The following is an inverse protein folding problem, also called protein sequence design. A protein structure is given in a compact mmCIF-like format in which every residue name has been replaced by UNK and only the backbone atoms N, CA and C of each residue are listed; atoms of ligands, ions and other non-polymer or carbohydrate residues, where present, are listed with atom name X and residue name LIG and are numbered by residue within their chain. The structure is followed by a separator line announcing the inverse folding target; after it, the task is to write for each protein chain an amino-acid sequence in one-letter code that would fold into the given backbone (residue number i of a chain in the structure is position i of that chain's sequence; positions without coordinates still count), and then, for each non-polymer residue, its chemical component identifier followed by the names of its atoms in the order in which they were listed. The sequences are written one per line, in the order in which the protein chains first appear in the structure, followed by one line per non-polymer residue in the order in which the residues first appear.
data_IF_549356638466
#
_entry.id   IF_549356638466
#
_cell.length_a   1.000
_cell.length_b   1.000
_cell.length_c   1.000
_cell.angle_alpha   90.00
_cell.angle_beta   90.00
_cell.angle_gamma   90.00
#
_symmetry.space_group_name_H-M   'P 1'
#
loop_
_entity.id
_entity.type
_entity.pdbx_description
1 polymer ?
#
# COMPACT_ATOMS: atom_id res chain seq x y z
N UNK A 1 2.03 -0.04 8.87
CA UNK A 1 2.27 1.24 9.70
C UNK A 1 2.55 1.45 8.29
N UNK A 2 1.75 2.61 7.93
CA UNK A 2 1.58 3.57 6.70
C UNK A 2 3.24 4.08 6.55
N UNK A 3 4.01 3.82 5.50
CA UNK A 3 5.50 4.57 5.37
C UNK A 3 5.38 6.10 4.66
N UNK A 4 6.83 7.00 5.51
CA UNK A 4 6.16 8.00 4.68
C UNK A 4 6.87 7.90 3.20
N UNK A 5 7.23 7.14 2.68
CA UNK A 5 7.08 6.98 1.16
C UNK A 5 5.82 7.18 0.41
N UNK A 6 4.81 6.22 1.04
CA UNK A 6 3.60 6.10 0.29
C UNK A 6 2.71 7.31 0.45
N UNK A 7 3.49 7.56 1.82
CA UNK A 7 2.82 9.51 2.07
C UNK A 7 3.11 9.99 1.12
N UNK A 8 4.21 10.15 0.41
CA UNK A 8 4.78 10.99 -0.59
C UNK A 8 3.86 10.85 -1.52
N UNK A 9 3.59 9.22 -1.94
CA UNK A 9 3.08 9.25 -3.46
C UNK A 9 1.55 9.51 -2.69
N UNK A 10 0.95 9.90 -1.82
CA UNK A 10 -0.72 10.13 -1.68
C UNK A 10 -0.44 11.22 -1.93
N UNK A 11 0.63 11.92 -1.57
CA UNK A 11 0.57 13.66 -1.79
C UNK A 11 0.58 14.14 -3.18
N UNK A 12 1.46 13.32 -4.15
CA UNK A 12 1.66 13.62 -5.11
C UNK A 12 0.65 13.31 -6.09
N UNK A 13 -0.07 11.90 -5.68
CA UNK A 13 -1.35 11.78 -6.43
C UNK A 13 -2.55 13.45 -6.52
N UNK A 14 -2.46 13.18 -4.91
CA UNK A 14 -3.07 14.03 -4.50
C UNK A 14 -2.91 15.87 -5.08
N UNK A 15 -1.96 16.15 -5.16
CA UNK A 15 -1.72 17.18 -5.98
C UNK A 15 -1.69 17.19 -7.52
N UNK A 16 -1.62 15.67 -7.87
CA UNK A 16 -1.85 15.99 -9.48
C UNK A 16 -3.37 16.19 -9.54
N UNK A 17 -3.74 15.62 -8.73
CA UNK A 17 -5.47 15.59 -9.27
C UNK A 17 -6.18 17.06 -9.31
N UNK A 18 -5.10 17.87 -7.56
CA UNK A 18 -6.02 19.25 -7.74
C UNK A 18 -5.44 20.00 -8.77
N UNK A 19 -4.06 19.97 -9.15
CA UNK A 19 -3.67 20.68 -10.75
C UNK A 19 -4.76 20.72 -11.70
N UNK A 20 -4.76 19.26 -12.08
CA UNK A 20 -5.39 19.35 -13.37
C UNK A 20 -6.77 19.18 -12.91
N UNK A 21 -7.47 19.11 -12.03
CA UNK A 21 -8.78 19.32 -12.39
C UNK A 21 -9.22 20.75 -12.13
N UNK A 22 -8.43 21.53 -12.22
CA UNK A 22 -8.60 23.57 -11.97
C UNK A 22 -9.57 23.58 -10.53
N UNK A 23 -9.44 23.48 -9.64
CA UNK A 23 -9.94 23.36 -8.24
C UNK A 23 -8.95 24.50 -7.73
N UNK A 24 -9.94 25.53 -7.00
CA UNK A 24 -9.00 26.47 -6.30
C UNK A 24 -9.68 25.96 -4.68
N UNK A 25 -10.47 24.58 -4.51
CA UNK A 25 -10.80 24.53 -3.18
C UNK A 25 -9.71 23.68 -2.10
N UNK A 26 -8.92 24.18 -1.61
CA UNK A 26 -7.76 23.37 -0.72
C UNK A 26 -8.19 22.91 -0.09
N UNK A 27 -9.37 22.92 0.84
CA UNK A 27 -10.03 22.36 2.11
C UNK A 27 -10.20 21.25 1.35
N UNK A 28 -10.97 20.80 0.08
CA UNK A 28 -11.57 19.47 -0.42
C UNK A 28 -10.51 18.52 -0.66
N UNK A 29 -9.19 19.35 -1.48
CA UNK A 29 -8.03 18.67 -1.84
C UNK A 29 -7.67 18.43 -0.19
N UNK A 30 -7.27 18.88 0.92
CA UNK A 30 -6.65 18.07 1.54
C UNK A 30 -7.53 17.46 2.54
N UNK A 31 -9.09 17.31 2.35
CA UNK A 31 -10.01 16.37 3.14
C UNK A 31 -9.75 15.26 1.50
N UNK A 32 -9.50 15.09 0.55
CA UNK A 32 -9.02 14.16 -0.41
C UNK A 32 -7.99 13.08 0.04
N UNK A 33 -7.16 14.00 0.06
CA UNK A 33 -5.30 13.24 0.59
C UNK A 33 -5.67 12.66 2.21
N UNK A 34 -6.59 13.62 3.17
CA UNK A 34 -6.79 11.87 4.24
C UNK A 34 -6.99 11.37 4.04
N UNK A 35 -8.33 11.27 3.18
CA UNK A 35 -9.08 10.33 2.66
C UNK A 35 -8.41 9.29 1.99
N UNK A 36 -7.47 9.48 1.17
CA UNK A 36 -6.79 8.74 0.55
C UNK A 36 -5.92 7.96 1.24
N UNK A 37 -5.44 8.27 2.38
CA UNK A 37 -4.49 8.06 3.50
C UNK A 37 -5.21 6.66 4.40
N UNK A 38 -6.27 7.25 4.42
CA UNK A 38 -7.02 6.24 5.75
C UNK A 38 -7.67 5.07 4.47
N UNK A 39 -8.32 5.41 3.42
CA UNK A 39 -8.53 4.31 2.51
C UNK A 39 -6.80 3.29 2.03
N UNK A 40 -5.65 3.52 2.22
CA UNK A 40 -4.88 2.81 1.77
C UNK A 40 -4.31 1.80 3.72
N UNK A 41 -5.05 2.65 4.79
CA UNK A 41 -5.36 1.48 5.68
C UNK A 41 -6.58 1.14 6.13
N UNK A 42 -7.56 1.07 5.30
CA UNK A 42 -8.53 -0.03 4.89
C UNK A 42 -8.23 -1.30 4.40
N UNK A 43 -7.57 -0.64 3.33
CA UNK A 43 -7.06 -1.90 2.37
C UNK A 43 -6.23 -3.24 3.26
N UNK A 44 -5.70 -2.62 4.40
CA UNK A 44 -4.71 -3.42 5.02
C UNK A 44 -5.71 -4.66 5.75
N UNK A 45 -6.76 -3.93 6.27
CA UNK A 45 -8.21 -4.89 6.65
C UNK A 45 -8.84 -5.68 5.96
N UNK A 46 -9.10 -5.02 4.19
CA UNK A 46 -9.54 -5.37 3.30
C UNK A 46 -8.94 -6.96 3.13
N UNK A 47 -7.37 -6.67 3.00
CA UNK A 47 -6.64 -7.68 2.43
C UNK A 47 -6.58 -8.64 3.77
N UNK A 48 -6.48 -8.60 4.95
CA UNK A 48 -6.37 -9.59 5.92
C UNK A 48 -7.81 -10.34 6.01
N UNK A 49 -9.18 -10.15 5.54
CA UNK A 49 -10.33 -10.56 5.82
C UNK A 49 -10.64 -11.36 4.27
N UNK A 50 -9.27 -11.02 3.47
CA UNK A 50 -9.20 -12.23 1.96
C UNK A 50 -9.25 -13.83 2.34
N UNK A 51 -8.32 -14.35 2.64
CA UNK A 51 -8.03 -15.63 3.50
C UNK A 51 -9.24 -16.34 4.05
N UNK A 52 -10.23 -15.64 4.90
CA UNK A 52 -10.91 -15.78 5.87
C UNK A 52 -12.08 -15.79 4.97
N UNK A 53 -12.37 -15.36 3.94
CA UNK A 53 -13.49 -15.57 3.10
C UNK A 53 -13.00 -16.80 2.21
N UNK A 54 -11.79 -16.78 1.75
CA UNK A 54 -11.75 -18.05 0.86
C UNK A 54 -11.52 -19.53 1.52
N UNK A 55 -11.28 -19.57 3.02
CA UNK A 55 -10.97 -20.11 4.40
C UNK A 55 -13.21 -20.96 4.09
N UNK A 56 -13.94 -20.06 4.31
CA UNK A 56 -15.48 -20.37 4.21
C UNK A 56 -15.53 -20.31 2.97
N UNK A 57 -15.26 -19.86 1.76
CA UNK A 57 -15.68 -20.55 0.74
C UNK A 57 -15.18 -22.24 0.67
N UNK A 58 -14.45 -22.45 0.84
CA UNK A 58 -13.47 -23.89 1.30
C UNK A 58 -14.53 -24.52 1.75
N UNK A 59 -14.84 -24.18 2.56
CA UNK A 59 -15.55 -24.85 4.08
C UNK A 59 -16.86 -25.19 3.29
N UNK A 60 -17.38 -23.81 3.11
CA UNK A 60 -19.06 -24.23 2.02
C UNK A 60 -18.69 -25.31 0.67
N UNK A 61 -17.51 -25.25 0.01
CA UNK A 61 -17.88 -26.70 -1.30
C UNK A 61 -17.48 -27.98 -0.36
N UNK A 62 -17.16 -28.18 0.91
CA UNK A 62 -17.00 -29.19 1.21
C UNK A 62 -17.90 -29.97 1.86
N UNK A 63 -18.92 -28.93 2.60
CA UNK A 63 -20.44 -29.24 3.08
C UNK A 63 -21.65 -29.62 2.12
N UNK A 64 -21.14 -28.69 0.90
CA UNK A 64 -21.71 -28.89 -0.42
C UNK A 64 -21.43 -30.36 -1.28
N UNK A 65 -20.33 -30.59 -1.23
CA UNK A 65 -19.79 -31.69 -1.06
C UNK A 65 -20.22 -33.42 -1.07
N UNK A 66 -20.86 -33.68 0.60
CA UNK A 66 -21.58 -34.29 1.30
C UNK A 66 -22.90 -34.49 1.20
N UNK A 67 -23.26 -33.38 0.46
CA UNK A 67 -25.08 -33.48 0.44
C UNK A 67 -25.16 -34.23 -1.52
N UNK A 68 -24.06 -34.25 -2.22
CA UNK A 68 -23.67 -34.98 -3.56
C UNK A 68 -25.08 -35.91 -3.32
N UNK A 69 -25.51 -36.81 -4.27
CA UNK A 69 -26.28 -37.48 -4.47
C UNK A 69 -25.64 -39.47 -4.06
N UNK A 70 -24.55 -39.28 -4.63
CA UNK A 70 -23.39 -40.10 -4.80
C UNK A 70 -22.32 -39.96 -3.92
N UNK A 71 -22.14 -39.52 -2.71
CA UNK A 71 -21.02 -38.77 -2.23
C UNK A 71 -19.60 -40.10 -2.58
N UNK A 72 -18.42 -39.34 -2.71
CA UNK A 72 -17.45 -40.14 -2.53
C UNK A 72 -17.06 -40.72 -0.61
N UNK A 73 -15.72 -41.03 -0.69
CA UNK A 73 -14.99 -41.38 0.28
C UNK A 73 -14.47 -39.91 0.90
N UNK A 74 -13.80 -39.48 -0.30
CA UNK A 74 -13.73 -38.26 0.50
C UNK A 74 -14.11 -36.93 0.19
N UNK A 75 -15.51 -36.72 -0.41
CA UNK A 75 -16.65 -35.82 -0.28
C UNK A 75 -16.86 -35.97 1.41
N UNK A 76 -17.34 -37.51 1.64
CA UNK A 76 -17.90 -37.36 3.31
C UNK A 76 -16.60 -37.10 4.17
N UNK A 77 -15.61 -37.16 4.23
CA UNK A 77 -14.27 -37.38 4.56
C UNK A 77 -13.17 -35.95 4.23
N UNK A 78 -13.57 -34.41 4.14
CA UNK A 78 -12.89 -34.04 3.50
C UNK A 78 -11.36 -33.55 4.45
N UNK A 79 -10.33 -33.75 3.58
CA UNK A 79 -9.43 -32.96 4.29
C UNK A 79 -9.31 -31.44 4.56
N UNK A 80 -9.83 -31.03 6.10
CA UNK A 80 -9.99 -29.64 6.86
C UNK A 80 -8.94 -28.91 7.09
N UNK A 81 -7.53 -29.22 6.52
CA UNK A 81 -6.57 -29.09 7.05
C UNK A 81 -6.27 -27.06 6.91
N UNK A 82 -6.70 -26.40 5.66
CA UNK A 82 -7.17 -25.56 5.45
C UNK A 82 -7.64 -24.76 6.17
N UNK A 83 -8.98 -25.06 6.15
CA UNK A 83 -10.69 -24.63 6.56
C UNK A 83 -10.13 -24.56 8.08
N UNK A 84 -9.23 -25.53 9.04
CA UNK A 84 -9.01 -25.70 10.45
C UNK A 84 -7.17 -24.92 10.89
N UNK A 85 -7.13 -24.04 9.51
CA UNK A 85 -6.08 -23.21 9.95
C UNK A 85 -5.58 -22.43 10.98
N UNK A 86 -5.02 -22.69 11.99
CA UNK A 86 -4.83 -21.70 13.23
C UNK A 86 -4.83 -20.59 13.01
N UNK A 87 -3.87 -19.61 12.20
CA UNK A 87 -3.58 -18.89 11.43
C UNK A 87 -5.13 -18.17 10.88
N UNK A 88 -5.49 -18.97 9.92
CA UNK A 88 -6.82 -18.16 9.51
C UNK A 88 -8.13 -18.14 10.65
N UNK A 89 -8.04 -18.81 11.41
CA UNK A 89 -9.08 -19.19 12.80
C UNK A 89 -8.86 -17.62 13.57
N UNK A 90 -7.71 -17.82 13.58
CA UNK A 90 -7.47 -16.16 14.83
C UNK A 90 -7.14 -15.28 13.80
N UNK A 91 -7.27 -15.27 12.38
CA UNK A 91 -8.25 -14.07 11.74
C UNK A 91 -9.51 -13.54 12.01
N UNK A 92 -9.96 -15.46 11.74
CA UNK A 92 -11.19 -14.96 11.87
C UNK A 92 -12.15 -14.48 13.16
N UNK A 93 -11.58 -14.94 14.32
CA UNK A 93 -12.36 -14.58 15.81
C UNK A 93 -11.37 -13.29 16.39
N UNK A 94 -10.30 -12.66 15.85
CA UNK A 94 -9.97 -11.63 16.76
C UNK A 94 -10.57 -10.56 16.95
N UNK A 95 -11.03 -9.88 17.66
CA UNK A 95 -11.79 -8.94 17.64
C UNK A 95 -10.90 -8.00 17.47
N UNK A 96 -9.73 -7.36 17.69
CA UNK A 96 -9.38 -6.16 16.65
C UNK A 96 -9.18 -6.28 15.59
N UNK A 97 -9.91 -7.47 14.72
CA UNK A 97 -9.40 -7.49 12.87
C UNK A 97 -10.88 -6.84 12.94
N UNK A 98 -11.88 -7.87 13.69
CA UNK A 98 -13.69 -8.51 12.84
C UNK A 98 -13.85 -6.73 13.09
N UNK A 99 -13.57 -5.98 14.40
CA UNK A 99 -13.91 -4.59 14.81
C UNK A 99 -13.61 -3.71 13.66
N UNK A 100 -12.62 -3.72 13.68
CA UNK A 100 -11.90 -2.99 12.45
C UNK A 100 -12.55 -3.11 10.82
N UNK A 101 -12.65 -4.29 10.65
CA UNK A 101 -13.37 -4.76 9.47
C UNK A 101 -14.98 -4.06 9.06
N UNK A 102 -15.58 -4.44 10.48
CA UNK A 102 -17.04 -4.29 10.73
C UNK A 102 -17.16 -2.40 10.51
N UNK A 103 -16.51 -2.23 11.28
CA UNK A 103 -16.39 -0.37 11.39
C UNK A 103 -16.18 0.13 10.11
N UNK A 104 -15.27 -0.03 9.34
CA UNK A 104 -15.01 -0.21 7.99
C UNK A 104 -15.80 -0.39 6.81
N UNK A 105 -16.80 -1.13 7.09
CA UNK A 105 -17.72 -2.25 6.20
C UNK A 105 -16.63 -2.52 5.03
N UNK A 106 -15.76 -3.71 5.69
CA UNK A 106 -15.00 -4.28 4.65
C UNK A 106 -15.48 -5.67 4.44
N UNK A 107 -15.01 -5.78 3.52
CA UNK A 107 -15.57 -7.52 3.02
C UNK A 107 -15.04 -7.99 1.47
N UNK A 108 -15.47 -9.09 1.16
CA UNK A 108 -15.38 -9.67 -0.21
C UNK A 108 -16.96 -9.96 -0.29
N UNK A 109 -17.91 -9.76 0.01
CA UNK A 109 -19.37 -10.32 -0.23
C UNK A 109 -20.18 -9.46 -1.57
N UNK A 110 -19.33 -8.21 -1.75
CA UNK A 110 -20.07 -8.00 -3.60
C UNK A 110 -19.04 -8.52 -4.53
N UNK A 111 -17.74 -9.34 -4.36
CA UNK A 111 -16.85 -9.57 -5.41
C UNK A 111 -16.79 -11.39 -5.18
N UNK A 112 -18.02 -12.10 -4.95
CA UNK A 112 -17.91 -13.21 -4.51
C UNK A 112 -17.00 -14.45 -5.97
N UNK A 113 -16.84 -13.93 -6.80
CA UNK A 113 -16.25 -14.65 -8.32
C UNK A 113 -14.41 -14.40 -7.74
N UNK A 114 -14.28 -13.09 -7.31
CA UNK A 114 -12.84 -12.95 -6.87
C UNK A 114 -12.15 -14.00 -6.02
N UNK A 115 -13.16 -14.59 -4.76
CA UNK A 115 -12.79 -15.31 -4.01
C UNK A 115 -12.82 -16.87 -4.20
N UNK A 116 -13.76 -16.76 -5.14
CA UNK A 116 -13.42 -18.50 -5.76
C UNK A 116 -12.66 -18.51 -6.96
N UNK A 117 -12.13 -17.47 -7.32
CA UNK A 117 -10.79 -17.28 -8.63
C UNK A 117 -9.79 -17.85 -7.86
N UNK A 118 -9.27 -16.98 -6.45
CA UNK A 118 -8.29 -17.15 -5.80
C UNK A 118 -8.36 -18.35 -5.17
N UNK A 119 -9.46 -18.90 -4.70
CA UNK A 119 -9.06 -20.22 -4.16
C UNK A 119 -9.00 -21.04 -5.20
N UNK A 120 -9.47 -21.30 -6.58
CA UNK A 120 -9.07 -22.09 -7.55
C UNK A 120 -7.42 -21.76 -7.94
N UNK A 121 -6.79 -20.66 -7.73
CA UNK A 121 -5.47 -20.40 -8.20
C UNK A 121 -4.82 -20.65 -6.98
N UNK A 122 -5.56 -20.92 -5.72
CA UNK A 122 -4.69 -21.04 -4.36
C UNK A 122 -4.45 -22.94 -4.54
N UNK A 123 -5.58 -23.73 -4.59
CA UNK A 123 -5.17 -25.03 -4.52
C UNK A 123 -4.59 -25.73 -5.98
N UNK A 124 -4.53 -24.98 -7.10
CA UNK A 124 -3.46 -25.59 -7.78
C UNK A 124 -2.04 -25.23 -7.72
N UNK A 125 -1.90 -24.41 -6.78
CA UNK A 125 -0.40 -24.15 -6.22
C UNK A 125 0.37 -24.93 -5.73
N UNK A 126 1.76 -25.42 -5.79
CA UNK A 126 2.80 -26.04 -5.19
C UNK A 126 2.87 -25.91 -3.75
N UNK A 127 2.55 -24.67 -3.22
CA UNK A 127 2.67 -24.39 -1.92
C UNK A 127 1.53 -24.98 -1.13
N UNK A 128 -0.02 -25.08 -1.70
CA UNK A 128 -1.11 -25.56 -1.29
C UNK A 128 -0.85 -26.98 -0.93
N UNK A 129 -0.78 -28.14 -2.56
CA UNK A 129 -0.40 -29.11 -2.59
C UNK A 129 0.34 -29.51 -1.38
N UNK A 130 1.84 -28.55 -0.94
CA UNK A 130 2.90 -29.27 0.28
C UNK A 130 2.10 -29.15 1.33
N UNK A 131 1.34 -27.88 1.83
CA UNK A 131 0.49 -27.75 3.82
C UNK A 131 -0.70 -28.85 3.04
N UNK A 132 -1.17 -29.27 2.13
CA UNK A 132 -2.51 -30.55 2.33
C UNK A 132 -1.40 -31.44 2.67
N UNK A 133 -0.84 -31.90 2.04
CA UNK A 133 -0.15 -33.13 1.77
C UNK A 133 0.89 -33.88 3.32
N UNK A 134 1.17 -32.33 4.48
CA UNK A 134 2.10 -32.54 5.16
C UNK A 134 1.49 -33.16 6.31
N UNK A 135 2.62 -34.85 6.80
CA UNK A 135 2.39 -35.41 8.01
C UNK A 135 1.38 -34.51 8.96
N UNK A 136 2.45 -33.53 9.59
CA UNK A 136 1.69 -33.00 10.95
C UNK A 136 1.16 -31.34 10.38
N UNK A 137 -0.28 -31.11 11.39
CA UNK A 137 -0.13 -30.02 11.84
C UNK A 137 0.79 -29.02 12.77
N UNK A 138 1.11 -28.09 12.23
CA UNK A 138 1.83 -26.96 13.89
C UNK A 138 1.33 -25.75 13.07
N UNK A 139 1.25 -25.12 14.35
CA UNK A 139 0.65 -23.75 14.00
C UNK A 139 2.28 -22.73 13.15
N UNK A 140 3.26 -23.50 13.13
CA UNK A 140 4.76 -22.93 11.95
C UNK A 140 4.05 -23.30 10.98
N UNK A 141 3.76 -23.86 10.30
CA UNK A 141 3.37 -24.62 9.15
C UNK A 141 2.08 -24.15 9.01
N UNK A 142 1.14 -23.74 9.56
CA UNK A 142 -0.13 -23.10 9.14
C UNK A 142 0.63 -21.44 8.95
N UNK A 143 1.16 -20.84 9.64
CA UNK A 143 1.84 -19.87 9.52
C UNK A 143 2.36 -19.59 8.28
N UNK A 144 3.46 -20.18 8.08
CA UNK A 144 3.90 -20.66 6.53
C UNK A 144 3.13 -20.48 5.52
N UNK A 145 2.48 -21.36 5.56
CA UNK A 145 1.22 -21.71 4.65
C UNK A 145 0.53 -19.71 4.15
N UNK A 146 -0.05 -19.52 5.60
CA UNK A 146 -0.99 -18.09 5.17
C UNK A 146 0.90 -17.29 4.75
N UNK A 147 1.82 -17.15 4.93
CA UNK A 147 2.96 -16.33 4.39
C UNK A 147 2.64 -16.49 2.79
N UNK A 148 2.39 -17.26 2.57
CA UNK A 148 3.01 -18.20 1.03
C UNK A 148 1.78 -17.79 0.27
N UNK A 149 0.36 -18.10 0.85
CA UNK A 149 -0.92 -17.33 0.39
C UNK A 149 -0.27 -16.02 -0.38
N UNK A 150 -0.30 -15.22 1.13
CA UNK A 150 -0.48 -13.73 0.51
C UNK A 150 1.07 -12.99 -0.24
N UNK A 151 1.86 -13.94 0.08
CA UNK A 151 3.05 -13.15 -1.14
C UNK A 151 2.87 -13.24 -2.45
N UNK A 152 1.80 -14.92 -2.61
CA UNK A 152 1.02 -15.16 -4.24
C UNK A 152 0.21 -14.25 -4.71
N UNK A 153 -0.31 -12.82 -3.64
CA UNK A 153 -1.12 -12.51 -4.21
C UNK A 153 -0.51 -10.96 -4.80
N UNK A 154 1.12 -10.64 -4.84
CA UNK A 154 1.58 -9.81 -5.49
C UNK A 154 1.32 -9.28 -6.47
N UNK A 155 1.61 -10.88 -7.48
CA UNK A 155 1.55 -10.65 -8.73
C UNK A 155 0.18 -10.88 -9.52
N UNK A 156 -1.35 -11.38 -8.48
CA UNK A 156 -2.53 -11.42 -8.62
C UNK A 156 -3.01 -10.05 -9.60
N UNK A 157 -3.42 -10.57 -10.87
CA UNK A 157 -4.39 -9.88 -11.95
C UNK A 157 -5.52 -9.10 -11.11
N UNK A 158 -6.07 -11.23 -10.64
CA UNK A 158 -7.58 -10.61 -9.99
C UNK A 158 -7.71 -10.03 -8.73
N UNK A 159 -6.78 -10.13 -7.93
CA UNK A 159 -7.18 -9.12 -7.09
C UNK A 159 -6.48 -7.83 -7.13
N UNK A 160 -5.68 -7.88 -7.94
CA UNK A 160 -5.54 -5.91 -8.61
C UNK A 160 -6.56 -5.61 -9.25
N UNK A 161 -7.31 -5.70 -9.98
CA UNK A 161 -8.62 -5.56 -10.35
C UNK A 161 -9.64 -5.62 -9.85
N UNK A 162 -9.53 -6.25 -8.77
CA UNK A 162 -11.14 -6.15 -7.75
C UNK A 162 -10.84 -5.25 -6.46
N UNK A 163 -9.73 -4.90 -6.34
CA UNK A 163 -9.39 -4.07 -5.51
C UNK A 163 -9.67 -2.89 -6.32
N UNK A 164 -9.11 -2.73 -7.40
CA UNK A 164 -9.24 -1.23 -8.11
C UNK A 164 -10.78 -1.19 -8.37
N UNK A 165 -11.82 -2.23 -8.84
CA UNK A 165 -13.16 -1.91 -8.64
C UNK A 165 -13.93 -1.53 -7.88
N UNK A 166 -13.30 -2.66 -6.52
CA UNK A 166 -13.66 -1.36 -5.14
C UNK A 166 -13.77 -0.04 -4.84
N UNK A 167 -12.17 0.35 -5.19
CA UNK A 167 -12.04 1.59 -4.85
C UNK A 167 -10.80 2.23 -5.52
N UNK A 168 -11.02 3.51 -6.78
CA UNK A 168 -9.87 4.23 -7.04
C UNK A 168 -8.92 4.47 -6.23
N UNK A 169 -8.85 4.84 -4.78
CA UNK A 169 -8.52 5.16 -3.88
C UNK A 169 -7.08 3.92 -4.00
N UNK A 170 -7.42 2.99 -3.96
CA UNK A 170 -6.41 1.86 -3.85
C UNK A 170 -5.48 1.65 -4.66
N UNK A 171 -5.85 2.26 -6.03
CA UNK A 171 -4.56 2.04 -6.88
C UNK A 171 -3.69 2.12 -6.48
N UNK A 172 -2.25 1.44 -6.96
CA UNK A 172 -1.08 0.44 -6.24
C UNK A 172 -0.92 0.79 -4.79
N UNK A 173 -1.74 0.51 -4.10
CA UNK A 173 -1.51 0.28 -2.65
C UNK A 173 -1.53 -1.25 -2.15
N UNK A 174 -1.59 -2.34 -3.21
CA UNK A 174 -1.88 -3.80 -2.92
C UNK A 174 -0.69 -3.94 -2.66
N UNK A 175 0.46 -4.12 -2.80
CA UNK A 175 1.69 -4.60 -2.35
C UNK A 175 2.31 -3.72 -0.91
N UNK A 176 1.95 -2.71 -0.57
CA UNK A 176 1.88 -1.52 0.80
C UNK A 176 0.96 -2.69 1.55
N UNK A 177 -0.56 -3.05 0.78
CA UNK A 177 -0.75 -3.90 2.28
C UNK A 177 -0.61 -4.84 2.44
N UNK A 178 -0.09 -5.93 1.48
CA UNK A 178 0.22 -6.98 1.68
C UNK A 178 1.40 -7.77 2.23
N UNK A 179 2.47 -6.03 2.34
CA UNK A 179 3.61 -6.15 3.25
C UNK A 179 3.02 -6.07 4.50
N UNK A 180 2.06 -4.83 4.81
CA UNK A 180 1.95 -4.51 6.35
C UNK A 180 0.79 -6.17 7.13
N UNK A 181 0.14 -6.68 6.01
CA UNK A 181 -0.58 -8.67 6.08
C UNK A 181 0.63 -9.00 6.93
N UNK A 182 1.78 -9.51 5.77
CA UNK A 182 2.75 -10.31 5.90
C UNK A 182 3.83 -10.20 7.17
N UNK A 183 4.07 -8.60 7.50
CA UNK A 183 4.40 -8.26 8.73
C UNK A 183 3.47 -8.53 10.29
N UNK A 184 2.29 -8.39 9.96
CA UNK A 184 1.36 -8.91 11.40
C UNK A 184 1.58 -10.47 11.32
N UNK A 185 1.52 -10.93 9.74
CA UNK A 185 1.34 -12.55 9.76
C UNK A 185 2.66 -13.04 10.55
N UNK A 186 3.61 -12.66 10.52
CA UNK A 186 4.96 -13.27 10.24
C UNK A 186 5.44 -12.87 11.94
N UNK A 187 4.39 -12.00 12.62
CA UNK A 187 4.80 -11.76 14.31
C UNK A 187 3.81 -12.57 14.88
N UNK A 188 3.11 -13.23 14.55
CA UNK A 188 1.98 -14.08 14.98
C UNK A 188 2.95 -15.61 15.39
N UNK A 189 2.54 -15.74 16.84
CA UNK A 189 2.46 -17.28 17.39
C UNK A 189 1.83 -17.75 18.48
N UNK A 190 1.75 -19.51 18.36
CA UNK A 190 0.82 -20.12 19.12
C UNK A 190 0.21 -19.57 20.36
N UNK A 191 0.44 -18.97 21.44
CA UNK A 191 0.45 -18.41 22.10
C UNK A 191 -0.71 -17.13 21.92
N UNK A 192 -0.78 -16.38 20.86
CA UNK A 192 -1.61 -15.42 21.29
C UNK A 192 -3.23 -16.05 20.36
N UNK A 193 -3.82 -15.23 21.65
CA UNK A 193 -5.23 -15.40 21.04
C UNK A 193 -5.56 -14.21 20.40
N UNK A 194 -5.20 -13.50 20.07
CA UNK A 194 -5.73 -11.77 19.81
C UNK A 194 -4.89 -11.02 19.02
N UNK A 195 -4.72 -10.85 17.69
CA UNK A 195 -3.77 -9.97 16.52
C UNK A 195 -3.51 -8.66 16.85
N UNK A 196 -2.52 -8.27 17.12
CA UNK A 196 -2.09 -6.93 18.04
C UNK A 196 -1.86 -6.45 16.05
N UNK A 197 -3.11 -5.71 15.45
CA UNK A 197 -2.41 -5.14 14.43
C UNK A 197 -1.50 -3.54 14.15
N UNK A 198 -0.88 -3.64 13.07
CA UNK A 198 -0.14 -2.51 12.71
C UNK A 198 -1.00 -1.27 13.08
N UNK A 199 -0.25 -0.28 13.58
CA UNK A 199 -0.95 1.00 13.61
C UNK A 199 -0.99 1.74 12.10
N UNK A 200 -1.78 2.76 11.98
CA UNK A 200 -1.77 3.05 10.87
C UNK A 200 -0.37 4.22 10.42
N UNK A 201 -0.12 4.64 11.34
CA UNK A 201 1.14 5.88 11.36
C UNK A 201 2.26 4.64 12.19
N UNK A 202 3.37 5.45 12.00
CA UNK A 202 4.44 5.06 12.90
C UNK A 202 4.96 6.30 13.76
N UNK A 203 4.95 7.43 13.73
CA UNK A 203 4.71 8.84 14.42
C UNK A 203 3.51 9.66 14.46
N UNK A 204 2.75 10.26 15.39
CA UNK A 204 2.15 10.93 15.48
C UNK A 204 2.24 12.64 14.47
N UNK A 205 3.22 12.48 14.04
CA UNK A 205 3.76 13.63 13.35
C UNK A 205 3.77 13.09 11.42
N UNK A 206 3.18 12.02 11.32
CA UNK A 206 3.25 11.54 10.07
C UNK A 206 2.16 11.77 8.98
N UNK A 207 1.15 12.00 9.54
CA UNK A 207 -0.07 12.59 9.05
C UNK A 207 0.21 14.02 9.03
N UNK A 208 0.41 15.04 10.08
CA UNK A 208 0.99 16.05 9.55
C UNK A 208 2.09 16.72 8.72
N UNK A 209 2.91 15.49 8.62
CA UNK A 209 4.01 15.67 7.70
C UNK A 209 3.63 15.83 6.10
N UNK A 210 2.42 14.48 5.74
CA UNK A 210 1.46 14.57 4.44
C UNK A 210 0.69 15.77 4.44
N UNK A 211 0.34 16.18 5.35
CA UNK A 211 -0.49 17.43 5.05
C UNK A 211 0.47 18.62 5.33
N UNK A 212 1.15 19.18 5.65
CA UNK A 212 2.05 20.05 5.95
C UNK A 212 3.09 20.12 4.48
N UNK A 213 3.39 19.02 3.77
CA UNK A 213 3.95 18.26 2.13
C UNK A 213 2.77 19.15 1.25
N UNK A 214 1.83 18.47 1.15
CA UNK A 214 0.76 19.04 0.21
C UNK A 214 0.54 20.44 0.17
N UNK A 215 -0.06 20.89 1.48
CA UNK A 215 -0.10 22.36 1.71
C UNK A 215 0.82 23.45 1.24
N UNK A 216 2.09 22.68 1.70
CA UNK A 216 3.40 23.82 1.33
C UNK A 216 3.70 23.14 -0.35
N UNK A 217 3.52 22.31 -0.90
CA UNK A 217 4.01 22.14 -2.17
C UNK A 217 2.86 22.73 -3.37
N UNK A 218 1.99 23.03 -2.66
CA UNK A 218 0.73 24.00 -3.61
C UNK A 218 0.74 25.72 -3.53
N UNK A 219 0.81 25.53 -2.30
CA UNK A 219 1.57 27.64 -2.00
C UNK A 219 2.60 27.96 -2.63
N UNK A 220 3.31 26.87 -2.69
CA UNK A 220 4.65 27.67 -3.36
C UNK A 220 4.97 26.56 -4.80
N UNK A 221 4.24 26.29 -5.25
CA UNK A 221 4.04 25.61 -6.52
C UNK A 221 4.58 26.57 -7.80
N UNK A 222 4.01 27.59 -7.48
CA UNK A 222 4.37 28.80 -8.91
C UNK A 222 6.12 29.07 -8.28
N UNK A 223 6.34 29.28 -7.22
CA UNK A 223 7.59 29.68 -6.91
C UNK A 223 8.84 28.38 -7.18
N UNK A 224 8.45 27.50 -7.37
CA UNK A 224 8.72 26.26 -7.38
C UNK A 224 9.41 26.20 -8.99
N UNK A 225 8.68 26.20 -9.82
CA UNK A 225 8.42 26.46 -11.30
C UNK A 225 9.35 27.02 -11.24
N UNK A 226 9.47 28.58 -11.09
CA UNK A 226 10.28 29.27 -11.59
C UNK A 226 12.32 29.23 -11.19
N UNK A 227 11.86 28.22 -9.61
CA UNK A 227 13.56 27.55 -9.81
C UNK A 227 13.36 26.36 -10.71
N UNK A 228 12.83 25.49 -10.99
CA UNK A 228 13.03 24.69 -11.80
C UNK A 228 13.15 24.37 -13.19
N UNK A 229 12.73 25.97 -13.67
CA UNK A 229 12.70 26.55 -14.80
C UNK A 229 14.07 26.76 -15.32
N UNK A 230 14.75 27.56 -14.46
CA UNK A 230 16.27 27.95 -14.82
C UNK A 230 17.12 26.77 -14.85
N UNK A 231 16.69 25.76 -14.57
CA UNK A 231 17.41 24.67 -14.80
C UNK A 231 16.80 23.14 -16.03
N UNK A 232 16.31 23.53 -16.43
CA UNK A 232 15.26 23.04 -17.43
C UNK A 232 14.99 23.89 -18.90
N UNK A 233 15.59 25.11 -18.96
CA UNK A 233 15.67 25.83 -20.22
C UNK A 233 16.34 25.03 -20.94
N UNK A 234 17.40 24.39 -21.03
CA UNK A 234 18.02 23.65 -22.38
C UNK A 234 17.58 21.70 -22.61
N UNK A 235 16.40 21.78 -21.97
CA UNK A 235 15.75 20.73 -22.06
C UNK A 235 14.14 21.27 -22.91
N UNK A 236 13.98 20.04 -23.94
CA UNK A 236 12.80 20.84 -24.75
C UNK A 236 11.40 20.43 -23.74
N UNK A 237 10.87 22.01 -23.51
CA UNK A 237 10.24 22.03 -22.72
C UNK A 237 9.05 21.14 -22.66
N UNK A 238 8.84 20.94 -23.89
CA UNK A 238 7.16 20.71 -24.58
C UNK A 238 7.35 19.07 -24.20
N UNK A 239 9.09 18.48 -23.34
CA UNK A 239 9.45 16.65 -23.70
C UNK A 239 9.38 16.69 -21.97
N UNK A 240 9.10 17.75 -21.03
CA UNK A 240 9.28 17.09 -19.83
C UNK A 240 7.88 17.07 -19.01
N UNK A 241 7.62 15.69 -18.94
CA UNK A 241 6.20 15.33 -18.45
C UNK A 241 5.85 16.04 -17.26
N UNK A 242 4.74 15.91 -17.29
CA UNK A 242 3.97 16.63 -16.11
C UNK A 242 4.07 16.35 -14.66
N UNK A 243 4.27 15.44 -14.56
CA UNK A 243 4.71 14.35 -13.40
C UNK A 243 5.98 14.66 -13.10
N UNK A 244 6.86 14.99 -13.78
CA UNK A 244 8.78 15.45 -13.53
C UNK A 244 8.69 16.90 -12.87
N UNK A 245 7.77 17.69 -13.28
CA UNK A 245 7.56 18.82 -12.84
C UNK A 245 7.01 19.21 -11.50
N UNK A 246 5.83 18.14 -11.65
CA UNK A 246 5.36 18.17 -10.14
C UNK A 246 6.27 17.51 -9.25
N UNK A 247 6.82 16.44 -9.41
CA UNK A 247 7.64 15.58 -8.72
C UNK A 247 9.03 16.39 -7.87
N UNK A 248 9.28 17.35 -8.81
CA UNK A 248 10.48 17.78 -8.78
C UNK A 248 9.75 19.46 -7.93
N UNK A 249 9.09 19.55 -8.18
CA UNK A 249 8.22 20.86 -7.44
C UNK A 249 8.15 20.48 -5.78
N UNK A 250 7.18 19.02 -5.67
CA UNK A 250 7.13 18.77 -4.18
C UNK A 250 8.43 18.08 -3.76
N UNK A 251 9.48 17.87 -4.21
CA UNK A 251 10.88 17.86 -3.29
C UNK A 251 11.15 18.84 -3.08
N UNK A 252 11.48 20.22 -3.93
CA UNK A 252 11.70 21.91 -3.04
C UNK A 252 11.19 21.63 -2.32
N UNK A 253 9.74 22.13 -2.15
CA UNK A 253 8.92 21.92 -0.81
C UNK A 253 9.37 21.34 -0.28
N UNK A 254 10.04 20.15 0.09
CA UNK A 254 10.29 19.23 1.03
C UNK A 254 11.44 19.49 1.48
N UNK A 255 12.54 19.90 0.70
CA UNK A 255 13.67 20.25 0.60
C UNK A 255 13.77 21.56 2.13
N UNK A 256 12.89 22.29 1.83
CA UNK A 256 12.98 23.66 2.28
C UNK A 256 11.63 23.65 3.50
N UNK A 257 11.15 22.85 3.53
CA UNK A 257 10.27 23.26 4.87
C UNK A 257 10.06 21.91 5.70
N UNK A 258 11.23 20.76 5.60
CA UNK A 258 11.25 19.90 6.57
C UNK A 258 12.59 19.90 6.85
N UNK A 259 13.46 20.61 8.35
CA UNK A 259 14.51 20.95 8.92
C UNK A 259 15.08 19.60 9.10
N UNK A 260 14.27 18.66 9.56
CA UNK A 260 14.93 17.09 10.23
C UNK A 260 14.75 16.08 9.26
N UNK A 261 14.70 15.85 7.91
CA UNK A 261 14.45 15.66 6.77
C UNK A 261 15.92 15.78 6.11
N UNK A 262 16.76 15.13 6.06
CA UNK A 262 17.95 15.19 5.35
C UNK A 262 17.58 15.46 4.14
N UNK A 263 18.54 16.43 3.61
CA UNK A 263 18.55 16.31 1.88
C UNK A 263 18.56 14.76 0.89
N UNK A 264 19.79 14.15 1.30
CA UNK A 264 19.92 13.00 0.41
C UNK A 264 18.57 12.10 0.51
N UNK A 265 17.93 11.76 1.87
CA UNK A 265 16.72 11.03 2.46
C UNK A 265 15.58 11.63 0.95
N UNK A 266 15.50 13.20 0.81
CA UNK A 266 14.33 13.48 -0.37
C UNK A 266 14.90 13.12 -1.50
N UNK A 267 16.03 13.33 -1.94
CA UNK A 267 16.09 13.24 -3.43
C UNK A 267 16.27 11.82 -3.82
N UNK A 268 16.62 10.52 -2.72
CA UNK A 268 16.85 9.38 -3.01
C UNK A 268 15.03 8.91 -2.64
N UNK A 269 14.19 9.40 -2.31
CA UNK A 269 12.53 9.00 -2.20
C UNK A 269 11.73 9.79 -3.06
N UNK A 270 12.64 11.06 -3.67
CA UNK A 270 11.45 11.29 -5.03
C UNK A 270 12.13 11.28 -6.13
N UNK A 271 13.32 10.36 -6.57
CA UNK A 271 14.01 10.14 -7.60
C UNK A 271 13.22 8.79 -7.49
N UNK A 272 13.08 7.83 -6.84
CA UNK A 272 12.83 6.55 -6.50
C UNK A 272 11.39 6.56 -6.94
N UNK A 273 10.41 7.32 -6.37
CA UNK A 273 8.97 7.53 -6.67
C UNK A 273 9.21 8.17 -8.23
N UNK A 274 9.98 9.04 -8.80
CA UNK A 274 9.70 9.02 -10.45
C UNK A 274 9.78 7.58 -11.07
N UNK A 275 10.51 6.97 -11.07
CA UNK A 275 10.78 5.41 -11.66
C UNK A 275 9.33 4.67 -11.81
N UNK A 276 8.17 5.28 -11.18
CA UNK A 276 7.02 4.10 -11.06
C UNK A 276 6.30 5.39 -11.66
N UNK A 277 6.26 6.20 -11.44
CA UNK A 277 5.18 7.74 -11.86
C UNK A 277 5.11 8.50 -13.22
N UNK A 278 6.68 8.32 -13.53
CA UNK A 278 6.95 8.96 -14.60
C UNK A 278 7.53 7.95 -15.91
N UNK A 279 8.77 8.68 -17.28
CA UNK A 279 9.12 7.97 -17.92
C UNK A 279 10.18 7.29 -17.48
N UNK A 280 10.80 6.33 -18.32
CA UNK A 280 12.33 5.58 -17.55
C UNK A 280 13.56 6.89 -18.09
N UNK A 281 13.32 7.54 -18.45
CA UNK A 281 14.28 8.63 -18.20
C UNK A 281 14.09 9.53 -17.47
N UNK A 282 13.04 9.17 -16.30
CA UNK A 282 12.69 10.96 -15.65
C UNK A 282 13.40 10.48 -14.28
N UNK A 283 14.22 9.72 -14.12
CA UNK A 283 14.87 9.45 -12.63
C UNK A 283 16.14 9.99 -12.48
N UNK A 284 16.86 9.69 -13.88
CA UNK A 284 18.29 10.72 -14.25
C UNK A 284 18.08 11.75 -14.18
N UNK A 285 16.82 12.79 -15.14
CA UNK A 285 16.48 14.11 -15.49
C UNK A 285 16.22 14.20 -14.23
N UNK A 286 15.69 13.95 -12.99
CA UNK A 286 15.18 14.78 -11.93
C UNK A 286 16.22 14.40 -10.82
N UNK A 287 17.25 14.12 -10.94
CA UNK A 287 18.62 13.91 -10.33
C UNK A 287 19.19 14.65 -10.68
N UNK A 288 19.25 14.86 -12.01
CA UNK A 288 20.18 16.32 -12.73
C UNK A 288 19.52 17.28 -12.52
N UNK A 289 18.19 17.93 -12.29
CA UNK A 289 18.09 19.05 -11.91
C UNK A 289 17.80 19.40 -10.75
N UNK A 290 17.51 18.36 -9.59
CA UNK A 290 17.31 18.66 -7.94
C UNK A 290 19.18 18.70 -7.78
N UNK A 291 20.01 18.11 -8.32
CA UNK A 291 21.91 18.47 -7.99
C UNK A 291 21.92 19.70 -7.70
N UNK A 292 21.18 20.23 -8.59
CA UNK A 292 21.38 22.11 -9.32
C UNK A 292 20.40 22.95 -8.34
N UNK A 293 19.18 22.69 -8.40
CA UNK A 293 18.46 23.12 -7.08
C UNK A 293 18.79 23.19 -5.70
N UNK A 294 19.98 22.33 -5.45
CA UNK A 294 20.02 21.61 -4.24
C UNK A 294 20.92 22.99 -3.73
N UNK A 295 21.99 22.78 -4.54
CA UNK A 295 23.18 23.84 -4.53
C UNK A 295 22.70 24.91 -4.42
N UNK A 296 21.98 25.89 -5.52
CA UNK A 296 21.32 27.33 -5.50
C UNK A 296 20.78 27.15 -3.88
N UNK A 297 19.97 26.39 -3.40
CA UNK A 297 19.09 26.59 -2.35
C UNK A 297 19.97 26.48 -0.97
N UNK A 298 20.96 25.74 -0.83
CA UNK A 298 22.25 25.94 -0.15
C UNK A 298 22.79 27.22 0.44
N UNK A 299 23.09 27.56 -1.42
CA UNK A 299 23.73 29.18 -1.54
C UNK A 299 22.82 30.19 -1.00
N UNK A 300 21.94 30.37 -1.03
CA UNK A 300 20.94 30.92 -0.77
C UNK A 300 20.28 31.52 0.65
N UNK A 301 20.41 30.05 1.48
CA UNK A 301 20.25 29.93 2.65
C UNK A 301 18.86 29.48 2.75
N UNK A 302 18.09 29.00 1.68
CA UNK A 302 17.15 28.20 1.87
C UNK A 302 17.09 27.28 2.62
N UNK A 303 17.77 26.12 1.87
CA UNK A 303 17.96 24.92 2.90
C UNK A 303 18.36 25.19 4.48
N UNK A 304 17.85 24.94 5.60
CA UNK A 304 18.46 24.92 6.61
C UNK A 304 18.08 23.66 7.31
N UNK A 305 19.04 22.89 7.62
CA UNK A 305 18.54 21.41 8.34
C UNK A 305 19.23 21.44 9.99
N UNK A 306 18.42 20.39 10.58
CA UNK A 306 18.66 20.73 12.09
C UNK A 306 18.28 18.71 12.25
N UNK A 307 19.12 18.72 13.36
CA UNK A 307 19.27 17.53 14.04
C UNK A 307 19.52 16.68 13.33
N UNK A 308 18.45 15.71 12.89
CA UNK A 308 18.71 14.50 11.96
C UNK A 308 18.91 15.02 10.38
N UNK A 309 18.18 16.20 10.45
CA UNK A 309 18.37 16.40 9.03
C UNK A 309 19.58 16.83 8.95
N UNK A 310 21.06 16.95 9.27
CA UNK A 310 22.44 17.57 9.25
C UNK A 310 23.18 16.04 8.64
N UNK A 311 22.62 14.68 9.08
CA UNK A 311 22.98 13.58 8.05
C UNK A 311 22.51 13.15 6.41
#
# INVERSE_FOLDING_TARGET
MLSRRLLRVKVAKNLYAHLKSGSDNLKTSEKNLIESIDKAYDLYFQMMSLIVEVARYAESRQELAKQKKLPTYEDLNPNRRFVDNAVVNLLATSDSVQDEISRRRLGWSQTPDTVKEVYNKMIESEYYRNYMSAPNSTFAADRKFVEEFYSSLEESDVVADAIDEMSLMWNDDLSFALYMVLRTISSLKQSHTEIKTLPQFKSDDDLDFARTLFIKSLVQYEDNQEIIDRYTRNWDVERIAFMDNLILSIAVSELVTFDSIPVKVTLDEWIDISKYYSSPSSSTFINGVLDKVVAELKESGRIQKSGRGLL
#
